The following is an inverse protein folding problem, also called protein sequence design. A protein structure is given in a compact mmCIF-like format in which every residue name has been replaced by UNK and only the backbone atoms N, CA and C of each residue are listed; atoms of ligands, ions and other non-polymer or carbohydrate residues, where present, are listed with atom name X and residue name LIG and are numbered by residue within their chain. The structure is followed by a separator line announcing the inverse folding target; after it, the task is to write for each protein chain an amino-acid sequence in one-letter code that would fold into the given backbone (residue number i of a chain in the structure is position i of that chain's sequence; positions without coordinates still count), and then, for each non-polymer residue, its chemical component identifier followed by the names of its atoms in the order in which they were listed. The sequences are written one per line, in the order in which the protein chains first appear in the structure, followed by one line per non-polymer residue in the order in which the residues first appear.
data_IF_559908732861
#
_entry.id   IF_559908732861
#
_cell.length_a   1.000
_cell.length_b   1.000
_cell.length_c   1.000
_cell.angle_alpha   90.00
_cell.angle_beta   90.00
_cell.angle_gamma   90.00
#
_symmetry.space_group_name_H-M   'P 1'
#
loop_
_entity.id
_entity.type
_entity.pdbx_description
1 polymer ?
#
# COMPACT_ATOMS: atom_id res chain seq x y z
N UNK A 1 -4.59 -1.43 10.17
CA UNK A 1 -5.81 -0.50 11.32
C UNK A 1 -5.21 -0.51 12.46
N UNK A 2 -4.70 1.58 12.89
CA UNK A 2 -4.33 1.60 13.36
C UNK A 2 -5.37 1.91 14.86
N UNK A 3 -4.56 2.10 16.07
CA UNK A 3 -6.14 2.81 16.99
C UNK A 3 -5.56 4.89 16.80
N UNK A 4 -5.99 5.08 16.08
CA UNK A 4 -5.15 6.82 15.46
C UNK A 4 -5.29 8.07 16.51
N UNK A 5 -6.50 7.73 17.31
CA UNK A 5 -7.17 8.10 18.44
C UNK A 5 -5.99 9.02 19.40
N UNK A 6 -4.90 7.26 19.37
CA UNK A 6 -4.39 7.12 20.75
C UNK A 6 -2.94 7.49 20.25
N UNK A 7 -1.81 7.99 21.03
CA UNK A 7 -0.73 8.74 20.87
C UNK A 7 0.65 7.27 20.51
N UNK A 8 -0.15 6.53 20.62
CA UNK A 8 0.60 5.37 19.89
C UNK A 8 0.29 4.57 18.75
N UNK A 9 -0.87 4.96 18.42
CA UNK A 9 -1.38 4.89 16.90
C UNK A 9 -0.67 6.08 16.11
N UNK A 10 -0.98 6.85 16.53
CA UNK A 10 -0.07 8.29 16.03
C UNK A 10 0.87 7.96 15.81
N UNK A 11 2.36 7.77 16.32
CA UNK A 11 3.49 7.21 16.23
C UNK A 11 3.72 6.40 15.56
N UNK A 12 2.68 5.30 15.72
CA UNK A 12 2.81 3.61 14.47
C UNK A 12 2.35 4.27 13.35
N UNK A 13 1.85 5.42 12.90
CA UNK A 13 1.29 6.11 11.36
C UNK A 13 2.72 6.51 10.67
N UNK A 14 3.29 7.79 11.53
CA UNK A 14 4.08 8.11 10.91
C UNK A 14 5.46 7.63 10.77
N UNK A 15 5.59 6.35 11.10
CA UNK A 15 6.53 5.41 10.68
C UNK A 15 6.24 4.73 9.26
N UNK A 16 5.16 4.92 8.72
CA UNK A 16 4.66 3.99 7.77
C UNK A 16 4.69 5.06 6.64
N UNK A 17 5.47 4.98 5.27
CA UNK A 17 5.20 5.70 3.87
C UNK A 17 4.84 4.73 2.83
N UNK A 18 3.95 5.35 2.26
CA UNK A 18 3.39 4.57 1.03
C UNK A 18 3.62 5.47 -0.23
N UNK A 19 4.26 5.11 -1.34
CA UNK A 19 4.34 5.84 -2.58
C UNK A 19 3.53 4.97 -3.85
N UNK A 20 3.08 5.74 -5.10
CA UNK A 20 2.71 5.11 -6.08
C UNK A 20 3.96 4.86 -6.75
N UNK A 21 4.50 3.55 -7.11
CA UNK A 21 5.78 3.29 -7.67
C UNK A 21 6.73 2.78 -6.94
N UNK A 22 7.84 2.95 -7.36
CA UNK A 22 8.97 3.06 -6.30
C UNK A 22 10.00 4.15 -6.41
N UNK A 23 10.40 5.23 -5.46
CA UNK A 23 11.50 6.03 -5.24
C UNK A 23 12.31 5.60 -5.61
N UNK A 24 13.18 6.75 -6.26
CA UNK A 24 14.95 6.70 -6.67
C UNK A 24 15.56 5.88 -5.19
N UNK A 25 15.34 6.83 -4.23
CA UNK A 25 16.38 6.41 -2.91
C UNK A 25 15.99 5.37 -2.30
N UNK A 26 14.82 4.52 -2.52
CA UNK A 26 14.42 3.65 -1.94
C UNK A 26 14.71 2.13 -2.86
N UNK A 27 14.37 2.18 -4.36
CA UNK A 27 15.04 1.30 -5.44
C UNK A 27 16.08 0.45 -5.42
N UNK A 28 17.21 1.05 -4.48
CA UNK A 28 18.33 0.22 -4.31
C UNK A 28 17.89 -0.81 -2.78
N UNK A 29 17.07 -0.63 -2.20
CA UNK A 29 16.54 -1.60 -1.14
C UNK A 29 15.92 -2.55 -1.82
N UNK A 30 16.40 -3.78 -1.38
CA UNK A 30 15.28 -5.20 -1.76
C UNK A 30 13.88 -4.84 -1.30
N UNK A 31 13.29 -5.65 -1.88
CA UNK A 31 11.77 -5.47 -1.72
C UNK A 31 11.33 -7.12 -0.70
N UNK A 32 10.09 -6.94 -0.25
CA UNK A 32 10.03 -7.85 0.45
C UNK A 32 8.64 -8.47 0.12
N UNK A 33 8.11 -9.83 -0.20
CA UNK A 33 6.83 -9.94 -0.38
C UNK A 33 6.20 -11.03 0.28
N UNK A 34 4.98 -10.46 1.10
CA UNK A 34 4.29 -11.45 2.25
C UNK A 34 3.66 -12.33 1.59
N UNK A 35 3.86 -13.44 2.31
CA UNK A 35 3.45 -14.62 1.12
C UNK A 35 1.82 -14.75 1.13
N UNK A 36 1.67 -14.39 2.94
CA UNK A 36 -0.04 -14.22 2.84
C UNK A 36 -0.51 -13.50 2.48
N UNK A 37 -0.52 -12.46 1.88
CA UNK A 37 -1.06 -11.22 0.90
C UNK A 37 -0.88 -11.82 -0.36
N UNK A 38 -0.40 -12.55 -1.05
CA UNK A 38 -0.85 -12.54 -2.26
C UNK A 38 -2.33 -13.37 -2.55
N UNK A 39 -2.53 -12.86 -3.79
CA UNK A 39 -4.00 -13.03 -4.40
C UNK A 39 -3.55 -14.54 -4.40
N UNK A 40 -4.75 -15.49 -4.52
CA UNK A 40 -5.02 -16.94 -4.86
C UNK A 40 -6.50 -17.56 -6.53
N UNK A 41 -7.20 -16.49 -6.20
CA UNK A 41 -7.94 -16.92 -7.06
C UNK A 41 -7.49 -16.06 -8.08
N UNK A 42 -8.32 -16.39 -9.85
CA UNK A 42 -8.39 -15.80 -10.62
C UNK A 42 -8.29 -14.40 -10.54
N UNK A 43 -7.39 -13.68 -11.75
CA UNK A 43 -7.28 -11.82 -11.76
C UNK A 43 -8.73 -11.47 -11.80
N UNK A 44 -9.47 -11.94 -13.15
CA UNK A 44 -11.22 -11.81 -13.48
C UNK A 44 -11.53 -11.83 -11.99
N UNK A 45 -11.33 -11.57 -10.61
CA UNK A 45 -12.31 -11.70 -9.40
C UNK A 45 -11.76 -10.47 -9.06
N UNK A 46 -10.77 -9.52 -9.16
CA UNK A 46 -9.99 -8.42 -8.75
C UNK A 46 -10.34 -6.87 -9.44
N UNK A 47 -10.18 -6.40 -8.69
CA UNK A 47 -9.35 -4.65 -9.48
C UNK A 47 -8.09 -3.90 -9.12
N UNK A 48 -7.92 -3.11 -9.64
CA UNK A 48 -6.53 -2.56 -9.40
C UNK A 48 -7.13 -1.67 -8.61
N UNK A 49 -6.30 -1.10 -7.18
CA UNK A 49 -6.29 0.32 -6.68
C UNK A 49 -6.33 1.63 -8.02
N UNK A 50 -5.23 1.43 -8.74
CA UNK A 50 -5.04 2.42 -9.53
C UNK A 50 -5.88 2.28 -10.41
N UNK A 51 -6.88 1.51 -10.73
CA UNK A 51 -7.76 1.61 -11.97
C UNK A 51 -9.21 2.08 -11.12
N UNK A 52 -9.33 1.53 -10.00
CA UNK A 52 -10.26 2.12 -9.24
C UNK A 52 -9.87 4.13 -8.63
N UNK A 53 -8.95 4.40 -8.57
CA UNK A 53 -8.11 5.77 -8.79
C UNK A 53 -9.08 6.28 -9.68
N UNK A 54 -8.26 5.93 -10.94
CA UNK A 54 -8.94 6.29 -12.08
C UNK A 54 -10.21 7.31 -12.12
N UNK A 55 -11.13 5.99 -11.60
CA UNK A 55 -12.58 6.29 -11.71
C UNK A 55 -12.95 7.05 -10.57
N UNK A 56 -12.06 7.58 -9.42
CA UNK A 56 -12.57 8.63 -8.97
C UNK A 56 -11.86 10.17 -9.53
N UNK A 57 -11.06 9.87 -10.32
CA UNK A 57 -10.57 11.32 -10.18
C UNK A 57 -9.03 11.50 -9.98
N UNK A 58 -8.42 10.04 -9.73
CA UNK A 58 -7.08 10.22 -9.38
C UNK A 58 -6.51 10.21 -10.46
N UNK A 59 -5.35 11.76 -10.54
CA UNK A 59 -4.64 12.19 -11.60
C UNK A 59 -3.59 11.63 -11.23
#
# INVERSE_FOLDING_TARGET
MLPRDKPSGKAALSRLRVYIGVPKDVKPLGKIQLEKTKIRKSSALYTSVGELGRYVGWH
#
